data_IF_759420421214
#
_entry.id   IF_759420421214
#
_cell.length_a   1.000
_cell.length_b   1.000
_cell.length_c   1.000
_cell.angle_alpha   90.00
_cell.angle_beta   90.00
_cell.angle_gamma   90.00
#
_symmetry.space_group_name_H-M   'P 1'
#
loop_
_entity.id
_entity.type
_entity.pdbx_description
1 polymer ?
#
# COMPACT_ATOMS: atom_id res chain seq x y z
N UNK A 1 -18.82 -6.81 -7.42
CA UNK A 1 -18.11 -6.22 -8.17
C UNK A 1 -18.18 -7.47 -9.56
N UNK A 2 -17.98 -6.99 -10.97
CA UNK A 2 -17.90 -8.21 -12.05
C UNK A 2 -16.88 -8.73 -12.39
N UNK A 3 -16.15 -9.54 -11.53
CA UNK A 3 -14.32 -9.68 -11.83
C UNK A 3 -14.18 -10.29 -13.40
N UNK A 4 -15.02 -10.63 -13.70
CA UNK A 4 -14.97 -11.29 -15.30
C UNK A 4 -14.85 -10.17 -16.22
N UNK A 5 -15.54 -9.02 -16.34
CA UNK A 5 -15.40 -7.86 -16.65
C UNK A 5 -14.01 -7.34 -16.74
N UNK A 6 -14.26 -7.09 -15.59
CA UNK A 6 -12.77 -6.10 -15.19
C UNK A 6 -11.69 -6.85 -15.59
N UNK A 7 -11.45 -8.28 -15.18
CA UNK A 7 -10.20 -9.18 -16.12
C UNK A 7 -9.98 -8.85 -17.82
N UNK A 8 -11.47 -9.05 -18.51
CA UNK A 8 -11.38 -9.02 -20.17
C UNK A 8 -11.09 -7.42 -20.21
N UNK A 9 -11.29 -6.71 -19.31
CA UNK A 9 -10.55 -4.98 -19.58
C UNK A 9 -9.18 -5.16 -19.47
N UNK A 10 -8.57 -5.30 -18.73
CA UNK A 10 -7.34 -5.54 -18.34
C UNK A 10 -6.26 -6.33 -19.48
N UNK A 11 -6.90 -7.45 -19.91
CA UNK A 11 -6.45 -8.26 -21.16
C UNK A 11 -6.37 -7.48 -22.27
N UNK A 12 -7.56 -6.59 -22.83
CA UNK A 12 -7.91 -6.15 -23.69
C UNK A 12 -6.89 -4.53 -23.81
N UNK A 13 -6.82 -4.15 -22.76
CA UNK A 13 -5.24 -3.33 -22.64
C UNK A 13 -4.31 -3.64 -22.75
N UNK A 14 -4.07 -4.70 -21.96
CA UNK A 14 -2.64 -5.11 -22.56
C UNK A 14 -2.26 -5.60 -24.01
N UNK A 15 -3.00 -6.57 -24.39
CA UNK A 15 -3.42 -6.70 -25.60
C UNK A 15 -3.07 -5.03 -26.80
N UNK A 16 -3.80 -4.11 -25.94
CA UNK A 16 -3.75 -3.02 -27.24
C UNK A 16 -2.65 -2.10 -26.83
N UNK A 17 -1.50 -2.57 -25.60
CA UNK A 17 0.21 -1.96 -25.52
C UNK A 17 -0.75 -0.97 -24.57
N UNK A 18 -2.04 -0.64 -23.84
CA UNK A 18 -2.21 0.03 -22.91
C UNK A 18 -2.11 0.21 -21.89
N UNK A 19 -1.62 0.76 -21.17
CA UNK A 19 -1.34 0.71 -19.42
C UNK A 19 -2.78 0.19 -18.65
N UNK A 20 -2.53 -0.89 -17.74
CA UNK A 20 -3.17 -1.65 -17.17
C UNK A 20 -2.63 -1.29 -15.79
N UNK A 21 -4.00 -1.59 -14.74
CA UNK A 21 -3.86 -1.65 -13.44
C UNK A 21 -3.33 -3.10 -13.11
N UNK A 22 -2.86 -3.45 -12.13
CA UNK A 22 -2.01 -4.64 -11.91
C UNK A 22 -3.42 -5.18 -10.75
N UNK A 23 -3.62 -6.21 -10.60
CA UNK A 23 -4.86 -7.27 -9.45
C UNK A 23 -4.30 -7.06 -7.80
N UNK A 24 -2.98 -6.91 -7.96
CA UNK A 24 -1.74 -7.10 -6.82
C UNK A 24 -0.91 -6.09 -6.69
N UNK A 25 -0.95 -4.90 -5.78
CA UNK A 25 0.08 -3.79 -5.81
C UNK A 25 1.12 -4.07 -4.29
N UNK A 26 2.08 -3.94 -4.63
CA UNK A 26 2.80 -4.42 -3.27
C UNK A 26 3.79 -3.10 -3.43
N UNK A 27 3.74 -2.64 -2.38
CA UNK A 27 4.06 -1.01 -1.93
C UNK A 27 5.13 -1.12 -0.64
N UNK A 28 6.79 -0.89 -0.85
CA UNK A 28 7.55 -0.82 0.10
C UNK A 28 7.27 0.48 0.44
N UNK A 29 6.51 1.09 1.61
CA UNK A 29 6.31 2.29 1.72
C UNK A 29 6.69 2.73 2.64
N UNK A 30 7.80 2.24 3.56
CA UNK A 30 9.23 2.72 4.22
C UNK A 30 10.28 2.21 4.07
N UNK A 31 11.58 2.45 4.67
CA UNK A 31 13.12 1.67 4.71
C UNK A 31 13.18 2.10 6.51
N UNK A 32 12.14 2.22 7.26
CA UNK A 32 12.23 2.64 8.77
C UNK A 32 11.58 1.20 9.40
N UNK A 33 12.02 0.88 10.43
CA UNK A 33 12.21 -0.38 11.30
C UNK A 33 12.50 -0.24 12.37
N UNK A 34 11.73 -0.96 13.48
CA UNK A 34 12.47 -0.83 14.78
C UNK A 34 12.52 -1.84 15.37
N UNK A 35 12.50 -2.82 14.31
CA UNK A 35 13.17 -4.33 14.41
C UNK A 35 14.80 -4.40 13.54
N UNK A 36 15.71 -5.14 13.66
CA UNK A 36 16.82 -5.62 13.05
C UNK A 36 16.56 -7.22 13.23
N UNK A 37 15.88 -7.75 11.99
CA UNK A 37 16.11 -9.60 11.95
C UNK A 37 16.77 -10.06 11.27
N UNK A 38 17.94 -10.79 11.56
CA UNK A 38 18.97 -11.33 11.20
C UNK A 38 18.57 -11.75 9.67
N UNK A 39 17.43 -12.46 9.53
CA UNK A 39 16.80 -12.79 8.54
C UNK A 39 16.39 -11.93 7.27
N UNK A 40 16.37 -10.82 7.53
CA UNK A 40 15.70 -9.32 6.51
C UNK A 40 16.59 -9.32 5.56
N UNK A 41 16.06 -9.17 4.68
CA UNK A 41 16.73 -8.88 3.01
C UNK A 41 16.79 -7.45 2.94
N UNK A 42 16.26 -6.62 3.72
CA UNK A 42 16.25 -5.05 3.65
C UNK A 42 17.04 -4.72 4.92
N UNK A 43 17.76 -5.69 5.86
CA UNK A 43 18.88 -5.10 7.02
C UNK A 43 19.66 -3.69 6.38
N UNK A 44 20.36 -3.84 5.33
CA UNK A 44 21.72 -2.72 4.87
C UNK A 44 20.73 -1.70 4.39
N UNK A 45 19.42 -1.61 3.44
CA UNK A 45 18.45 -0.30 3.25
C UNK A 45 18.07 -0.04 4.32
N UNK A 46 18.24 -0.86 5.25
CA UNK A 46 16.97 0.13 6.45
C UNK A 46 18.40 0.93 7.28
N UNK A 47 19.09 0.88 6.88
CA UNK A 47 20.48 1.67 7.64
C UNK A 47 21.18 2.98 6.98
N UNK A 48 20.42 2.78 5.01
CA UNK A 48 21.08 4.02 4.25
C UNK A 48 20.03 4.96 4.91
N UNK A 49 21.00 5.68 5.01
CA UNK A 49 20.21 7.22 5.68
C UNK A 49 19.94 7.79 4.01
N UNK A 50 21.34 8.48 2.95
CA UNK A 50 20.68 8.45 2.06
C UNK A 50 19.37 8.28 1.38
N UNK A 51 18.88 7.03 1.43
CA UNK A 51 18.07 6.46 0.88
C UNK A 51 16.31 6.82 1.37
N UNK A 52 16.71 7.13 2.79
CA UNK A 52 15.47 7.40 3.97
C UNK A 52 14.90 9.04 3.35
N UNK A 53 16.26 9.61 2.77
CA UNK A 53 15.64 10.73 2.39
C UNK A 53 14.82 10.64 1.02
N UNK A 54 14.91 9.80 -0.01
CA UNK A 54 14.45 9.24 -1.06
C UNK A 54 13.35 8.49 -0.98
N UNK A 55 12.23 8.40 0.43
CA UNK A 55 11.33 7.71 0.35
C UNK A 55 9.97 8.84 0.32
N UNK A 56 9.15 7.92 -0.56
CA UNK A 56 8.23 8.80 -1.03
C UNK A 56 7.18 9.90 -0.49
N UNK A 57 6.85 10.96 -0.35
CA UNK A 57 6.02 11.33 0.63
C UNK A 57 4.58 11.23 0.05
N UNK A 58 3.60 11.34 1.43
CA UNK A 58 2.21 11.01 1.27
C UNK A 58 1.56 11.75 -0.27
N UNK A 59 1.86 12.18 -0.17
CA UNK A 59 1.13 13.36 -2.04
C UNK A 59 1.44 12.76 -3.20
N UNK A 60 3.05 12.17 -2.85
CA UNK A 60 3.64 11.12 -4.25
C UNK A 60 2.61 9.80 -4.22
N UNK A 61 2.58 9.81 -2.97
CA UNK A 61 1.68 8.17 -2.92
C UNK A 61 -0.11 8.30 -3.91
N UNK A 62 -0.32 9.90 -2.98
CA UNK A 62 -2.01 10.22 -3.94
C UNK A 62 -1.72 10.03 -5.10
N UNK A 63 -0.94 10.78 -5.57
CA UNK A 63 -0.56 11.00 -7.22
C UNK A 63 -0.03 9.75 -7.63
N UNK A 64 -0.03 9.26 -7.14
CA UNK A 64 0.13 7.37 -7.70
C UNK A 64 -1.28 6.45 -7.55
N UNK A 65 -1.75 6.77 -6.66
CA UNK A 65 -3.47 6.37 -6.92
C UNK A 65 -4.45 7.30 -7.97
N UNK A 66 -3.93 8.31 -7.78
CA UNK A 66 -4.83 9.08 -9.06
C UNK A 66 -4.46 8.68 -10.40
N UNK A 67 -3.17 8.34 -10.69
CA UNK A 67 -2.60 8.35 -11.84
C UNK A 67 -2.59 6.66 -12.23
N UNK A 68 -3.06 6.05 -11.25
CA UNK A 68 -2.85 4.07 -11.79
C UNK A 68 -3.89 3.66 -12.59
N UNK A 69 -5.26 4.47 -12.45
CA UNK A 69 -6.50 4.50 -12.98
C UNK A 69 -7.33 2.85 -12.57
N UNK A 70 -8.46 3.08 -12.57
CA UNK A 70 -9.23 1.71 -12.69
C UNK A 70 -9.20 1.47 -11.37
N UNK A 71 -9.55 0.12 -11.34
CA UNK A 71 -9.75 -0.79 -10.05
C UNK A 71 -8.30 -1.73 -9.43
N UNK A 72 -8.27 -1.29 -8.23
CA UNK A 72 -7.27 -1.84 -7.52
C UNK A 72 -7.74 -2.85 -6.56
N UNK A 73 -8.01 -4.30 -7.25
CA UNK A 73 -8.41 -5.07 -5.81
C UNK A 73 -7.82 -5.63 -4.64
N UNK A 74 -6.33 -5.45 -4.53
CA UNK A 74 -5.58 -5.84 -3.58
C UNK A 74 -4.15 -4.88 -3.52
N UNK A 75 -3.96 -4.09 -2.34
CA UNK A 75 -2.81 -3.43 -2.44
C UNK A 75 -2.49 -3.89 -0.86
N UNK A 76 -0.73 -4.48 -0.99
CA UNK A 76 -0.45 -4.89 0.09
C UNK A 76 0.95 -3.82 0.54
N UNK A 77 0.69 -3.26 1.85
CA UNK A 77 1.49 -2.49 2.13
C UNK A 77 2.48 -2.70 3.37
N UNK A 78 3.98 -2.75 2.57
CA UNK A 78 5.24 -3.49 3.28
C UNK A 78 6.36 -2.48 3.47
N UNK A 79 7.72 -2.90 3.86
CA UNK A 79 9.11 -2.63 3.97
C UNK A 79 9.71 -2.47 5.24
N UNK A 80 10.24 -1.64 5.71
CA UNK A 80 10.74 -1.68 7.06
C UNK A 80 9.59 -2.40 8.20
N UNK A 81 9.03 -1.61 8.98
CA UNK A 81 7.72 -1.43 9.76
C UNK A 81 6.33 -0.12 9.35
N UNK A 82 5.71 -0.72 8.25
CA UNK A 82 4.67 0.29 8.06
C UNK A 82 3.74 1.11 8.56
N UNK A 83 3.98 1.06 10.14
CA UNK A 83 3.11 1.44 11.40
C UNK A 83 3.98 2.82 12.18
N UNK A 84 5.48 2.93 11.46
CA UNK A 84 6.16 3.81 11.77
C UNK A 84 5.70 5.00 10.76
N UNK A 85 5.24 4.97 9.48
CA UNK A 85 4.58 6.34 9.26
C UNK A 85 3.22 6.40 10.19
N UNK A 86 3.22 7.72 10.11
CA UNK A 86 2.20 8.37 11.17
C UNK A 86 1.04 8.69 9.95
N UNK A 87 1.32 8.39 8.68
CA UNK A 87 0.17 9.23 7.16
C UNK A 87 -0.30 7.80 6.63
N UNK A 88 -0.12 6.95 7.18
CA UNK A 88 -0.30 5.59 7.05
C UNK A 88 -1.92 5.18 6.61
N UNK A 89 -2.79 5.80 7.64
CA UNK A 89 -4.06 5.63 7.31
C UNK A 89 -4.49 7.08 5.98
N UNK A 90 -4.04 7.94 6.05
CA UNK A 90 -4.09 8.92 4.58
C UNK A 90 -3.77 8.24 3.43
N UNK A 91 -2.56 7.00 3.16
CA UNK A 91 -1.98 6.50 1.94
C UNK A 91 -3.80 5.57 1.93
N UNK A 92 -3.46 4.49 2.94
CA UNK A 92 -4.85 3.76 2.80
C UNK A 92 -5.83 4.68 1.93
N UNK A 93 -6.70 5.52 2.95
CA UNK A 93 -7.67 6.33 2.14
C UNK A 93 -7.63 7.00 0.46
N UNK A 94 -6.46 6.73 0.07
CA UNK A 94 -6.18 7.29 -1.14
C UNK A 94 -6.51 6.57 -2.40
N UNK A 95 -5.87 5.17 -1.63
CA UNK A 95 -6.05 4.18 -2.51
C UNK A 95 -7.89 3.64 -2.66
N UNK A 96 -7.87 3.66 -1.14
CA UNK A 96 -9.85 3.42 -1.27
C UNK A 96 -10.36 4.22 -2.12
N UNK A 97 -10.81 5.89 -2.07
CA UNK A 97 -11.21 6.79 -2.80
C UNK A 97 -10.89 6.60 -4.30
N UNK A 98 -9.51 6.48 -4.59
CA UNK A 98 -9.15 6.50 -6.31
C UNK A 98 -9.20 5.46 -7.38
N UNK A 99 -8.99 4.33 -6.45
CA UNK A 99 -9.02 3.05 -7.35
C UNK A 99 -10.01 1.68 -6.70
N UNK A 100 -11.19 2.24 -5.97
CA UNK A 100 -12.18 1.61 -5.51
C UNK A 100 -11.45 0.15 -4.87
N UNK A 101 -10.62 0.51 -3.80
CA UNK A 101 -10.26 -0.76 -3.25
C UNK A 101 -10.66 -1.42 -2.12
N UNK A 102 -10.31 -3.17 -2.44
CA UNK A 102 -11.13 -4.62 -1.97
C UNK A 102 -10.68 -4.57 -0.91
N UNK A 103 -9.30 -5.14 -0.65
CA UNK A 103 -8.47 -5.62 0.45
C UNK A 103 -7.04 -4.76 0.48
N UNK A 104 -6.57 -4.48 1.74
CA UNK A 104 -5.63 -3.88 2.22
C UNK A 104 -4.86 -4.68 2.90
N UNK A 105 -3.31 -5.31 2.49
CA UNK A 105 -2.94 -5.94 3.41
C UNK A 105 -1.64 -5.72 4.27
N UNK A 106 -1.94 -5.24 5.49
CA UNK A 106 -0.63 -4.72 6.12
C UNK A 106 0.13 -4.95 6.79
N UNK A 107 1.30 -5.58 6.18
CA UNK A 107 2.57 -6.38 6.27
C UNK A 107 3.36 -5.61 7.96
N UNK A 108 3.06 -6.10 8.93
CA UNK A 108 3.87 -5.45 10.02
C UNK A 108 4.46 -6.65 11.03
N UNK A 109 5.59 -6.27 11.86
CA UNK A 109 5.63 -7.23 12.72
C UNK A 109 4.93 -7.18 13.96
N UNK A 110 4.52 -6.21 14.43
CA UNK A 110 3.01 -6.19 15.53
C UNK A 110 3.81 -5.68 16.73
N UNK A 111 4.92 -5.17 17.03
CA UNK A 111 5.51 -4.21 17.92
C UNK A 111 4.81 -2.83 18.34
N UNK A 112 4.23 -1.94 17.11
CA UNK A 112 4.01 -0.77 17.48
C UNK A 112 2.51 -0.64 17.87
N UNK A 113 1.97 -1.82 18.79
CA UNK A 113 0.80 -1.76 18.95
C UNK A 113 -0.20 -0.35 19.39
N UNK A 114 0.56 0.29 19.78
CA UNK A 114 0.15 1.83 19.93
C UNK A 114 -0.56 2.67 19.08
N UNK A 115 0.10 2.06 17.80
CA UNK A 115 0.00 2.98 16.66
C UNK A 115 -0.52 2.13 15.70
N UNK A 116 -0.57 0.42 15.78
CA UNK A 116 -1.33 -0.30 15.28
C UNK A 116 -3.10 0.01 15.18
N UNK A 117 -3.11 -0.83 15.99
CA UNK A 117 -4.60 -0.62 16.60
C UNK A 117 -5.90 0.87 16.49
N UNK A 118 -5.15 1.98 16.80
CA UNK A 118 -5.77 3.42 16.46
C UNK A 118 -5.96 3.64 14.86
N UNK A 119 -4.52 3.30 13.90
CA UNK A 119 -4.62 3.11 12.48
C UNK A 119 -5.33 2.21 11.86
N UNK A 120 -5.53 1.27 12.40
CA UNK A 120 -6.57 0.20 11.41
C UNK A 120 -7.66 0.81 12.03
N UNK A 121 -8.16 1.26 13.12
CA UNK A 121 -9.58 1.57 13.35
C UNK A 121 -9.84 2.76 12.51
N UNK A 122 -9.13 3.47 12.77
CA UNK A 122 -8.91 5.32 11.59
C UNK A 122 -9.62 4.57 10.03
N UNK A 123 -8.58 3.32 9.77
CA UNK A 123 -9.03 2.92 8.44
C UNK A 123 -10.12 2.16 8.22
N UNK A 124 -10.65 1.17 8.77
CA UNK A 124 -12.14 0.95 9.38
C UNK A 124 -13.00 1.78 9.39
N UNK A 125 -13.17 2.45 9.79
CA UNK A 125 -13.82 3.86 9.84
C UNK A 125 -14.20 4.44 8.45
N UNK A 126 -13.06 5.38 8.22
CA UNK A 126 -12.59 5.91 6.88
C UNK A 126 -13.39 5.20 5.64
N UNK A 127 -12.63 4.47 5.79
CA UNK A 127 -12.77 3.32 4.30
C UNK A 127 -13.62 2.12 4.71
N UNK A 128 -15.15 2.04 4.71
CA UNK A 128 -15.96 1.50 4.79
C UNK A 128 -16.48 0.32 3.99
N UNK A 129 -16.18 -0.98 4.25
CA UNK A 129 -16.40 -1.95 3.01
C UNK A 129 -15.02 -2.17 2.51
N UNK A 130 -13.93 -1.95 3.30
CA UNK A 130 -12.38 -1.93 2.91
C UNK A 130 -12.22 -3.61 3.75
N UNK A 131 -11.61 -4.78 3.36
CA UNK A 131 -10.88 -5.82 4.15
C UNK A 131 -9.62 -4.85 4.48
N UNK A 132 -9.27 -5.14 5.79
CA UNK A 132 -8.18 -4.59 6.42
C UNK A 132 -7.39 -6.13 6.86
N UNK A 133 -6.02 -6.78 6.50
CA UNK A 133 -5.66 -7.96 6.57
C UNK A 133 -3.97 -7.30 7.35
#
# INVERSE_FOLDING_TARGET
>A
MNYSKEILKRYGQALLGRPFVPVVLNVLITSVCDMRCVHCFFTDELDDKPRKLKQMKTHELEKISETLGGNLPVLIVAGGEPFTRKDLPEVAKAFYKNNQLESIYLMSNGQIQKRILPDVERILRECPNLNVL
#
